data_IF_398225858683
#
_entry.id   IF_398225858683
#
_cell.length_a   1.000
_cell.length_b   1.000
_cell.length_c   1.000
_cell.angle_alpha   90.00
_cell.angle_beta   90.00
_cell.angle_gamma   90.00
#
_symmetry.space_group_name_H-M   'P 1'
#
loop_
_entity.id
_entity.type
_entity.pdbx_description
1 polymer ?
#
# COMPACT_ATOMS: atom_id res chain seq x y z
N UNK A 1 9.71 -3.18 -32.42
CA UNK A 1 9.70 -3.90 -30.44
C UNK A 1 9.31 -2.33 -30.27
N UNK A 2 9.52 -0.90 -30.90
CA UNK A 2 9.74 0.40 -29.99
C UNK A 2 7.83 0.63 -30.01
N UNK A 3 7.04 0.51 -31.47
CA UNK A 3 6.05 1.43 -30.88
C UNK A 3 5.20 0.96 -30.16
N UNK A 4 4.50 -1.00 -29.33
CA UNK A 4 3.61 -1.15 -28.57
C UNK A 4 3.97 -0.42 -27.02
N UNK A 5 5.43 -0.19 -26.61
CA UNK A 5 5.69 0.29 -25.66
C UNK A 5 5.06 1.73 -25.33
N UNK A 6 5.43 3.14 -26.35
CA UNK A 6 4.55 4.23 -26.49
C UNK A 6 3.22 4.25 -26.43
N UNK A 7 1.92 3.55 -26.42
CA UNK A 7 1.01 3.32 -26.74
C UNK A 7 0.71 3.12 -25.03
N UNK A 8 1.10 2.56 -24.40
CA UNK A 8 0.95 1.87 -22.86
C UNK A 8 0.90 3.37 -22.17
N UNK A 9 1.81 4.02 -22.64
CA UNK A 9 2.47 5.24 -21.98
C UNK A 9 1.53 6.28 -22.47
N UNK A 10 0.71 6.46 -23.36
CA UNK A 10 -0.34 7.75 -23.80
C UNK A 10 -1.32 7.13 -23.25
N UNK A 11 -1.83 6.22 -22.94
CA UNK A 11 -2.92 5.60 -21.70
C UNK A 11 -2.78 6.22 -20.50
N UNK A 12 -1.76 6.14 -19.72
CA UNK A 12 -2.00 7.32 -18.70
C UNK A 12 -1.49 8.38 -18.78
N UNK A 13 -0.95 9.17 -19.78
CA UNK A 13 -0.70 11.17 -19.72
C UNK A 13 -3.03 11.31 -20.33
N UNK A 14 -3.20 10.48 -20.78
CA UNK A 14 -4.86 11.19 -21.01
C UNK A 14 -6.14 10.92 -19.79
N UNK A 15 -5.47 10.12 -18.20
CA UNK A 15 -6.29 9.89 -17.39
C UNK A 15 -5.84 11.53 -16.92
N UNK A 16 -4.87 12.32 -16.34
CA UNK A 16 -5.33 13.48 -15.93
C UNK A 16 -6.28 14.90 -16.41
N UNK A 17 -6.85 14.46 -16.96
CA UNK A 17 -7.79 15.56 -17.44
C UNK A 17 -9.56 14.86 -17.41
N UNK A 18 -10.07 14.50 -16.79
CA UNK A 18 -11.43 13.99 -15.81
C UNK A 18 -11.99 14.60 -14.31
N UNK A 19 -12.84 15.47 -14.48
CA UNK A 19 -13.14 16.03 -13.63
C UNK A 19 -13.75 15.37 -12.32
N UNK A 20 -13.30 15.81 -10.99
CA UNK A 20 -13.92 15.38 -9.79
C UNK A 20 -15.38 14.85 -9.61
N UNK A 21 -15.92 13.94 -10.15
CA UNK A 21 -17.43 13.67 -9.42
C UNK A 21 -17.09 13.47 -8.11
N UNK A 22 -18.10 14.73 -7.05
CA UNK A 22 -17.59 14.60 -5.44
C UNK A 22 -19.02 13.52 -5.72
N UNK A 23 -18.35 12.51 -5.46
CA UNK A 23 -20.04 11.29 -4.59
C UNK A 23 -19.71 12.23 -3.59
N UNK A 24 -21.95 12.18 -3.01
CA UNK A 24 -21.58 12.64 -1.81
C UNK A 24 -21.83 10.77 -0.98
N UNK A 25 -20.84 11.41 0.01
CA UNK A 25 -20.40 10.56 0.54
C UNK A 25 -21.42 10.17 1.81
N UNK A 26 -22.12 9.18 1.98
CA UNK A 26 -22.90 8.99 3.60
C UNK A 26 -21.55 8.51 4.35
N UNK A 27 -21.91 9.00 5.35
CA UNK A 27 -21.07 8.94 6.63
C UNK A 27 -20.52 7.69 7.09
N UNK A 28 -19.52 7.12 6.65
CA UNK A 28 -19.24 5.85 6.69
C UNK A 28 -18.96 5.40 8.14
N UNK A 29 -19.89 4.15 8.37
CA UNK A 29 -20.00 4.22 9.57
C UNK A 29 -18.15 3.29 9.94
N UNK A 30 -17.90 3.76 11.38
CA UNK A 30 -16.84 3.52 12.04
C UNK A 30 -17.12 2.16 12.24
N UNK A 31 -16.16 1.01 12.00
CA UNK A 31 -16.59 -0.08 12.76
C UNK A 31 -16.39 -0.86 14.24
N UNK A 32 -17.66 -1.14 14.83
CA UNK A 32 -17.65 -1.12 16.08
C UNK A 32 -15.92 -2.30 16.40
N UNK A 33 -15.80 -2.11 17.81
CA UNK A 33 -14.85 -3.19 18.55
C UNK A 33 -13.33 -2.63 18.39
N UNK A 34 -12.72 -1.73 17.19
CA UNK A 34 -11.69 -1.18 17.96
C UNK A 34 -11.30 -0.56 18.68
N UNK A 35 -10.30 -0.67 19.07
CA UNK A 35 -9.18 0.13 20.15
C UNK A 35 -8.98 0.90 18.91
N UNK A 36 -9.02 2.43 19.87
CA UNK A 36 -7.94 3.89 19.14
C UNK A 36 -7.22 4.68 20.26
N UNK A 37 -5.88 5.05 19.10
CA UNK A 37 -4.84 5.25 20.02
C UNK A 37 -4.28 5.99 19.11
N UNK A 38 -3.35 7.20 18.94
CA UNK A 38 -2.43 7.39 18.66
C UNK A 38 -1.01 7.40 19.15
N UNK A 39 -0.24 7.35 17.92
CA UNK A 39 1.09 7.35 18.10
C UNK A 39 2.18 8.57 17.50
N UNK A 40 3.68 9.04 17.94
CA UNK A 40 4.12 10.16 17.67
C UNK A 40 4.17 10.23 16.13
N UNK A 41 3.73 11.42 15.61
CA UNK A 41 4.31 11.89 14.27
C UNK A 41 5.35 12.19 14.12
N UNK A 42 6.30 11.75 14.72
CA UNK A 42 8.01 11.79 14.08
C UNK A 42 8.18 13.46 13.17
N UNK A 43 8.05 14.26 14.16
CA UNK A 43 8.01 15.99 13.81
C UNK A 43 6.69 16.22 12.77
N UNK A 44 5.75 15.43 12.32
CA UNK A 44 4.57 15.91 11.23
C UNK A 44 3.83 16.26 12.50
N UNK A 45 3.38 17.36 12.13
CA UNK A 45 2.16 18.10 12.88
C UNK A 45 1.03 16.93 13.52
N UNK A 46 0.64 16.74 15.00
CA UNK A 46 0.11 16.09 15.73
C UNK A 46 0.44 14.57 15.75
N UNK A 47 -0.25 13.94 16.31
CA UNK A 47 0.26 12.32 16.34
C UNK A 47 -0.74 11.48 15.17
N UNK A 48 -0.41 10.56 14.99
CA UNK A 48 -0.92 9.81 13.91
C UNK A 48 -2.13 8.70 14.88
N UNK A 49 -3.42 8.84 14.22
CA UNK A 49 -4.30 7.82 14.63
C UNK A 49 -4.10 6.74 14.22
N UNK A 50 -4.37 5.58 15.13
CA UNK A 50 -4.32 4.08 14.95
C UNK A 50 -5.61 3.38 15.51
N UNK A 51 -5.86 2.26 14.48
CA UNK A 51 -7.04 1.66 14.74
C UNK A 51 -6.56 0.31 14.70
N UNK A 52 -7.27 -0.11 16.43
CA UNK A 52 -6.85 -2.01 15.93
C UNK A 52 -8.02 -2.60 16.47
N UNK A 53 -8.13 -3.47 16.03
CA UNK A 53 -9.05 -4.99 16.30
C UNK A 53 -7.93 -6.41 17.18
N UNK A 54 -8.57 -6.40 18.37
CA UNK A 54 -7.66 -7.61 18.72
C UNK A 54 -8.59 -8.44 18.68
N UNK A 55 -7.92 -9.93 18.74
CA UNK A 55 -8.33 -11.37 18.24
C UNK A 55 -8.35 -12.10 19.63
N UNK A 56 -9.20 -12.89 20.13
CA UNK A 56 -8.98 -13.47 21.87
C UNK A 56 -7.76 -14.36 22.03
N UNK A 57 -7.54 -14.84 20.69
CA UNK A 57 -6.69 -15.82 20.98
C UNK A 57 -5.34 -15.61 20.11
N UNK A 58 -4.98 -14.50 19.96
CA UNK A 58 -4.00 -13.43 18.64
C UNK A 58 -2.73 -14.37 18.16
N UNK A 59 -2.35 -14.44 17.22
CA UNK A 59 -1.18 -15.79 16.54
C UNK A 59 -0.50 -14.50 16.33
N UNK A 60 -0.96 -13.76 15.16
CA UNK A 60 -0.39 -12.81 14.51
C UNK A 60 -0.93 -11.34 14.54
N UNK A 61 -0.20 -10.33 14.55
CA UNK A 61 -0.38 -8.94 14.58
C UNK A 61 -0.54 -8.79 13.00
N UNK A 62 -1.89 -8.33 12.21
CA UNK A 62 -1.00 -7.22 10.91
C UNK A 62 -1.38 -5.79 10.47
N UNK A 63 -0.57 -5.03 10.56
CA UNK A 63 -0.42 -3.56 9.80
C UNK A 63 -0.89 -3.40 8.41
N UNK A 64 -1.62 -2.47 8.28
CA UNK A 64 -2.52 -2.42 7.12
C UNK A 64 -2.53 -0.96 6.46
N UNK A 65 -1.63 -1.10 5.28
CA UNK A 65 -1.21 0.34 4.57
C UNK A 65 -2.06 1.07 3.55
N UNK A 66 -2.84 1.69 3.19
CA UNK A 66 -3.59 2.14 2.20
C UNK A 66 -3.05 2.54 1.20
N UNK A 67 -3.77 2.63 0.24
CA UNK A 67 -2.86 3.46 -1.52
C UNK A 67 -3.13 5.22 -1.36
N UNK A 68 -2.85 5.56 -2.43
CA UNK A 68 -2.75 6.53 -2.91
C UNK A 68 -3.55 7.95 -2.34
N UNK A 69 -4.72 7.56 -2.20
CA UNK A 69 -5.86 8.38 -1.67
C UNK A 69 -6.56 8.15 -0.05
N UNK A 70 -4.94 7.82 0.93
CA UNK A 70 -5.46 7.35 2.42
C UNK A 70 -6.09 8.48 3.02
N UNK A 71 -7.57 8.30 3.64
CA UNK A 71 -7.69 9.95 3.93
C UNK A 71 -6.88 9.91 5.61
N UNK A 72 -7.28 10.91 5.91
CA UNK A 72 -6.68 11.41 7.97
C UNK A 72 -7.96 10.97 8.68
N UNK A 73 -9.16 10.91 8.21
CA UNK A 73 -10.51 10.04 9.53
C UNK A 73 -10.34 9.10 9.76
N UNK A 74 -10.08 8.39 8.69
CA UNK A 74 -10.56 6.79 8.38
C UNK A 74 -9.39 6.13 7.31
N UNK A 75 -9.15 5.05 7.34
CA UNK A 75 -8.53 3.84 7.22
C UNK A 75 -9.59 3.72 5.88
N UNK A 76 -8.80 3.54 4.59
CA UNK A 76 -10.13 2.56 3.28
C UNK A 76 -10.21 1.43 3.63
N UNK A 77 -9.24 0.77 4.26
CA UNK A 77 -9.41 -0.55 4.61
C UNK A 77 -10.93 -0.62 5.63
N UNK A 78 -10.56 -0.45 6.39
CA UNK A 78 -11.88 0.15 7.63
C UNK A 78 -13.34 0.62 6.69
N UNK A 79 -13.31 1.25 5.98
CA UNK A 79 -14.20 2.01 5.48
C UNK A 79 -14.83 0.90 4.16
N UNK A 80 -14.09 0.63 3.46
CA UNK A 80 -14.03 -0.17 2.35
C UNK A 80 -14.35 -1.72 1.88
N UNK A 81 -14.17 -2.39 3.57
CA UNK A 81 -13.53 -3.81 3.71
C UNK A 81 -14.07 -4.47 4.81
N UNK A 82 -14.21 -5.70 5.02
CA UNK A 82 -14.76 -6.24 6.11
C UNK A 82 -13.13 -6.78 7.10
N UNK A 83 -12.03 -6.75 6.31
CA UNK A 83 -11.09 -7.51 6.89
C UNK A 83 -10.19 -7.20 8.53
N UNK A 84 -10.98 -6.38 9.01
CA UNK A 84 -11.30 -6.34 10.67
C UNK A 84 -11.73 -7.38 11.30
N UNK A 85 -12.46 -8.23 10.79
CA UNK A 85 -13.16 -9.55 11.01
C UNK A 85 -11.85 -10.64 11.24
N UNK A 86 -10.84 -10.55 10.24
CA UNK A 86 -9.53 -10.82 10.14
C UNK A 86 -9.28 -11.74 11.95
N UNK A 87 -9.67 -10.68 12.66
CA UNK A 87 -9.65 -11.44 14.54
C UNK A 87 -10.40 -12.84 14.75
N UNK A 88 -11.72 -12.91 14.00
CA UNK A 88 -12.46 -14.50 13.92
C UNK A 88 -11.07 -15.36 13.41
N UNK A 89 -9.94 -15.04 12.63
CA UNK A 89 -9.00 -16.19 12.62
C UNK A 89 -8.03 -16.49 13.28
N UNK A 90 -7.88 -15.58 14.41
CA UNK A 90 -6.82 -15.33 15.49
C UNK A 90 -5.31 -13.97 14.99
N UNK A 91 -5.99 -13.10 13.93
CA UNK A 91 -4.96 -12.12 13.72
C UNK A 91 -5.90 -11.14 13.97
N UNK A 92 -5.05 -10.33 14.85
CA UNK A 92 -5.03 -8.91 14.86
C UNK A 92 -4.99 -8.21 14.16
N UNK A 93 -5.66 -6.90 13.47
CA UNK A 93 -5.83 -6.15 12.29
C UNK A 93 -5.19 -4.65 12.80
N UNK A 94 -4.37 -3.77 12.30
CA UNK A 94 -3.60 -2.56 12.66
C UNK A 94 -3.36 -1.68 11.59
N UNK A 95 -4.59 -0.81 11.57
CA UNK A 95 -4.71 0.36 10.40
C UNK A 95 -3.97 1.88 11.15
N UNK A 96 -3.20 2.12 10.73
CA UNK A 96 -2.76 3.38 10.96
C UNK A 96 -3.56 4.42 9.85
N UNK A 97 -3.57 5.79 10.36
CA UNK A 97 -4.55 6.44 9.85
C UNK A 97 -3.92 7.76 9.09
N UNK A 98 -4.22 7.51 7.64
CA UNK A 98 -3.47 8.78 6.92
C UNK A 98 -2.34 8.37 6.08
N UNK A 99 -1.54 9.27 5.43
CA UNK A 99 -0.74 8.78 4.57
C UNK A 99 -1.10 9.31 3.01
N UNK A 100 -1.76 10.07 2.61
CA UNK A 100 -2.06 9.97 1.09
C UNK A 100 -0.87 10.95 0.50
N UNK A 101 -0.71 10.50 -0.51
CA UNK A 101 0.64 10.60 -1.52
C UNK A 101 1.90 10.43 -0.53
N UNK A 102 2.22 9.47 0.41
CA UNK A 102 3.44 9.40 0.81
C UNK A 102 4.14 8.44 0.88
N UNK A 103 3.77 7.06 0.33
CA UNK A 103 4.50 6.68 -0.19
C UNK A 103 5.17 5.49 1.56
N UNK A 104 4.10 5.38 2.39
CA UNK A 104 4.65 5.94 3.54
C UNK A 104 6.61 5.53 4.05
N UNK A 105 6.88 6.93 3.73
CA UNK A 105 8.17 6.84 3.12
C UNK A 105 8.69 8.16 4.00
N UNK A 106 10.20 8.69 4.61
CA UNK A 106 10.13 9.74 4.78
C UNK A 106 10.62 10.70 3.84
N UNK A 107 10.28 11.85 3.43
CA UNK A 107 10.50 12.79 2.80
C UNK A 107 11.47 13.46 3.04
N UNK A 108 11.74 14.10 1.84
CA UNK A 108 13.28 14.98 1.88
C UNK A 108 12.88 16.13 2.16
N UNK A 109 11.90 16.79 2.16
CA UNK A 109 11.40 18.38 1.65
C UNK A 109 10.25 18.37 1.97
N UNK A 110 9.35 19.26 2.45
CA UNK A 110 7.78 19.41 2.52
C UNK A 110 7.38 19.61 0.90
N UNK A 111 6.53 19.37 0.58
CA UNK A 111 5.73 19.34 -0.66
C UNK A 111 5.30 20.76 -1.16
N UNK A 112 6.12 21.58 -1.92
CA UNK A 112 5.91 23.05 -2.46
C UNK A 112 4.88 23.05 -3.36
N UNK A 113 4.19 21.98 -4.29
CA UNK A 113 3.10 21.93 -4.79
C UNK A 113 1.46 22.46 -4.60
N UNK A 114 1.64 22.03 -3.31
CA UNK A 114 0.24 21.72 -2.52
C UNK A 114 0.54 23.05 -1.11
N UNK A 115 1.78 23.25 -0.69
CA UNK A 115 2.17 24.06 0.38
C UNK A 115 2.43 23.51 1.34
N UNK A 116 2.27 22.10 1.77
CA UNK A 116 2.40 21.51 2.62
C UNK A 116 3.31 21.96 3.64
N UNK A 117 3.10 22.35 4.82
CA UNK A 117 4.12 22.91 5.91
C UNK A 117 5.60 22.21 6.22
N UNK A 118 5.31 20.35 6.29
CA UNK A 118 5.98 19.79 6.49
C UNK A 118 6.32 18.66 5.71
N UNK A 119 7.81 17.88 5.95
CA UNK A 119 7.95 16.60 5.56
C UNK A 119 7.47 15.38 6.14
N UNK A 120 6.64 14.42 5.30
CA UNK A 120 6.71 13.28 5.38
C UNK A 120 7.49 12.77 6.58
N UNK A 121 7.19 11.74 7.38
CA UNK A 121 8.40 10.74 8.40
C UNK A 121 7.14 9.72 8.52
N UNK A 122 6.63 9.00 7.40
CA UNK A 122 6.06 7.94 7.55
C UNK A 122 6.23 6.65 7.93
N UNK A 123 8.02 6.28 7.61
CA UNK A 123 8.75 5.61 7.61
C UNK A 123 9.38 4.90 9.09
N UNK A 124 9.77 6.74 9.61
CA UNK A 124 9.71 7.02 11.00
C UNK A 124 8.46 6.27 11.97
N UNK A 125 7.65 6.69 11.86
CA UNK A 125 6.16 6.07 12.28
C UNK A 125 5.56 4.48 12.22
N UNK A 126 5.77 4.39 10.40
CA UNK A 126 5.84 2.55 10.81
C UNK A 126 6.85 1.57 11.14
N UNK A 127 7.83 2.27 11.18
CA UNK A 127 9.16 1.18 11.51
C UNK A 127 9.50 1.50 12.91
N UNK A 128 9.04 2.59 13.59
CA UNK A 128 9.54 2.45 14.76
C UNK A 128 8.56 3.26 15.97
N UNK A 129 7.79 3.91 15.68
CA UNK A 129 6.55 4.37 16.79
C UNK A 129 5.81 3.58 16.82
N UNK A 130 4.93 3.33 15.87
CA UNK A 130 4.04 2.63 16.01
C UNK A 130 3.88 0.69 16.45
N UNK A 131 5.59 0.23 15.86
CA UNK A 131 5.72 -1.32 16.59
C UNK A 131 5.93 -1.38 17.83
N UNK A 132 6.45 -0.16 18.56
CA UNK A 132 6.83 0.26 20.39
C UNK A 132 5.55 0.44 20.32
N UNK A 133 4.81 1.49 20.47
CA UNK A 133 3.04 1.21 20.93
C UNK A 133 2.54 -0.04 20.58
N UNK A 134 2.62 -1.14 20.20
CA UNK A 134 2.28 -2.21 19.87
C UNK A 134 2.65 -2.97 20.67
N UNK A 135 3.48 -2.82 20.86
CA UNK A 135 4.19 -4.34 22.09
C UNK A 135 4.06 -3.58 23.31
N UNK A 136 3.92 -2.33 23.65
CA UNK A 136 3.75 -1.76 24.70
C UNK A 136 2.01 -1.97 25.22
N UNK A 137 1.24 -1.82 24.38
CA UNK A 137 -0.12 -2.65 24.02
C UNK A 137 -0.24 -4.08 24.26
N UNK A 138 0.71 -5.32 24.12
CA UNK A 138 0.48 -6.58 24.14
C UNK A 138 0.04 -6.87 22.61
N UNK A 139 0.24 -6.21 21.40
CA UNK A 139 -0.35 -6.47 20.13
C UNK A 139 0.62 -7.23 19.33
N UNK A 140 1.80 -7.65 19.87
CA UNK A 140 2.64 -8.52 19.05
C UNK A 140 3.11 -9.96 19.80
N UNK A 141 2.07 -10.53 19.36
CA UNK A 141 1.49 -12.08 19.82
C UNK A 141 2.51 -12.84 19.55
N UNK A 142 3.29 -12.70 18.64
CA UNK A 142 4.08 -13.89 18.18
C UNK A 142 5.75 -12.81 18.15
N UNK A 143 5.84 -11.85 18.66
CA UNK A 143 7.24 -11.26 19.09
C UNK A 143 7.24 -10.29 17.13
N UNK A 144 6.70 -10.76 16.33
CA UNK A 144 6.85 -10.09 15.29
C UNK A 144 5.90 -9.53 14.29
N UNK A 145 5.41 -8.43 13.95
CA UNK A 145 4.20 -8.31 13.11
C UNK A 145 4.69 -8.67 11.41
N UNK A 146 3.27 -9.04 11.04
CA UNK A 146 2.99 -8.75 9.39
C UNK A 146 2.42 -7.42 9.01
N UNK A 147 3.11 -7.16 8.17
CA UNK A 147 2.73 -5.63 7.05
C UNK A 147 1.76 -5.77 5.85
N UNK A 148 0.80 -5.25 5.85
CA UNK A 148 0.62 -5.44 4.39
C UNK A 148 -0.38 -4.22 3.47
N UNK A 149 -0.50 -3.73 2.57
CA UNK A 149 -0.67 -2.86 1.95
C UNK A 149 -1.11 -3.15 0.26
N UNK A 150 -1.88 -1.86 -0.19
CA UNK A 150 -2.44 -2.16 -1.35
C UNK A 150 -1.67 -0.79 -2.30
N UNK A 151 -1.41 -0.87 -3.40
CA UNK A 151 -1.26 0.22 -4.51
C UNK A 151 -0.11 0.65 -3.97
N UNK A 152 0.30 2.21 -3.69
CA UNK A 152 1.22 2.85 -3.07
C UNK A 152 1.72 2.23 -1.79
N UNK A 153 0.72 1.62 -0.58
CA UNK A 153 1.14 1.05 0.18
C UNK A 153 1.88 -0.41 0.46
N UNK A 154 1.40 -0.99 -0.67
CA UNK A 154 1.88 -2.65 -1.25
C UNK A 154 3.05 -2.49 -1.30
N UNK A 155 3.51 -1.48 -2.12
CA UNK A 155 5.45 -1.14 -2.39
C UNK A 155 6.11 -0.41 -1.01
N UNK A 156 5.05 0.18 -0.25
CA UNK A 156 5.85 0.53 0.93
C UNK A 156 5.72 -0.52 2.13
N UNK A 157 5.08 -1.68 1.94
CA UNK A 157 4.91 -2.89 2.74
C UNK A 157 6.45 -3.69 2.70
N UNK A 158 6.61 -4.15 1.60
CA UNK A 158 7.10 -4.84 1.20
C UNK A 158 9.39 -3.86 1.59
N UNK A 159 9.22 -2.61 1.17
CA UNK A 159 10.39 -1.81 1.64
C UNK A 159 10.82 -1.76 2.84
N UNK A 160 9.43 -1.05 3.72
CA UNK A 160 9.43 -1.02 5.28
C UNK A 160 9.96 -2.57 5.57
N UNK A 161 9.06 -3.66 5.78
CA UNK A 161 9.83 -5.11 6.07
C UNK A 161 11.35 -5.34 5.53
N UNK A 162 11.33 -5.18 4.97
CA UNK A 162 12.87 -5.31 4.10
C UNK A 162 13.87 -4.90 4.95
N UNK A 163 13.53 -3.12 5.50
CA UNK A 163 14.59 -2.80 6.16
C UNK A 163 14.15 -2.76 7.84
N UNK A 164 13.13 -3.18 8.05
CA UNK A 164 12.64 -3.69 9.75
C UNK A 164 12.74 -5.01 10.31
N UNK A 165 13.64 -5.82 9.97
CA UNK A 165 13.20 -6.93 9.94
C UNK A 165 13.14 -7.49 11.13
N UNK A 166 13.48 -6.35 12.52
CA UNK A 166 13.46 -6.46 14.10
C UNK A 166 11.99 -6.68 14.57
N UNK A 167 11.38 -6.08 13.74
CA UNK A 167 9.73 -5.88 13.68
C UNK A 167 9.19 -6.81 13.01
N UNK A 168 9.37 -6.66 11.32
CA UNK A 168 8.47 -7.24 10.69
C UNK A 168 9.04 -8.66 10.22
N UNK A 169 8.21 -9.79 10.04
CA UNK A 169 8.51 -11.10 9.04
C UNK A 169 7.41 -11.71 8.27
N UNK A 170 6.60 -11.24 7.81
CA UNK A 170 6.15 -11.12 7.17
C UNK A 170 5.62 -9.95 6.07
N UNK A 171 5.27 -9.82 4.83
CA UNK A 171 4.70 -8.42 3.93
C UNK A 171 4.25 -8.76 2.52
N UNK A 172 3.30 -8.31 2.91
CA UNK A 172 2.42 -8.44 1.39
C UNK A 172 1.98 -7.57 0.98
N UNK A 173 2.40 -7.41 -0.59
CA UNK A 173 1.93 -6.24 -1.64
C UNK A 173 0.61 -6.57 -2.15
N UNK A 174 -0.61 -6.13 -2.44
CA UNK A 174 -1.61 -6.10 -3.22
C UNK A 174 -1.56 -5.35 -4.06
N UNK A 175 -1.77 -5.19 -5.78
CA UNK A 175 -1.45 -4.47 -7.21
C UNK A 175 -0.43 -3.65 -6.56
N UNK A 176 0.68 -3.78 -5.82
CA UNK A 176 1.68 -2.66 -6.05
C UNK A 176 2.73 -2.73 -6.76
N UNK A 177 3.33 -1.29 -7.03
CA UNK A 177 4.31 -0.99 -8.09
C UNK A 177 4.79 -1.38 -7.62
N UNK A 178 6.19 -2.58 -7.96
CA UNK A 178 6.90 -3.38 -7.63
C UNK A 178 8.53 -3.39 -8.33
N UNK A 179 8.71 -2.48 -9.04
CA UNK A 179 9.80 -1.91 -9.81
C UNK A 179 9.97 -0.55 -10.19
N UNK A 180 9.93 0.37 -9.35
CA UNK A 180 10.09 1.64 -9.77
C UNK A 180 11.10 1.91 -10.57
N UNK A 181 12.46 1.43 -10.74
CA UNK A 181 13.02 1.66 -11.90
C UNK A 181 12.91 1.19 -13.04
N UNK A 182 12.16 0.60 -13.59
CA UNK A 182 11.26 0.73 -14.71
C UNK A 182 11.59 1.65 -15.19
N UNK A 183 11.69 1.65 -16.87
CA UNK A 183 11.43 2.72 -17.44
C UNK A 183 9.99 3.12 -17.49
N UNK A 184 10.35 4.54 -18.02
CA UNK A 184 8.57 5.68 -17.09
C UNK A 184 8.18 5.48 -16.25
N UNK A 185 8.44 4.82 -14.82
CA UNK A 185 7.92 4.26 -13.38
C UNK A 185 7.94 5.31 -12.71
N UNK A 186 9.15 6.47 -12.54
CA UNK A 186 9.44 7.54 -12.10
C UNK A 186 8.42 8.49 -12.42
N UNK A 187 8.47 8.56 -14.08
CA UNK A 187 7.20 9.77 -14.38
C UNK A 187 5.97 9.43 -14.04
N UNK A 188 5.39 8.16 -14.22
CA UNK A 188 4.00 7.22 -13.76
C UNK A 188 4.00 7.81 -11.95
N UNK A 189 4.73 7.74 -11.11
CA UNK A 189 4.43 8.02 -10.28
C UNK A 189 4.43 9.65 -9.66
N UNK A 190 5.38 10.45 -10.34
CA UNK A 190 5.12 11.50 -10.54
C UNK A 190 3.94 12.08 -10.99
N UNK A 191 3.40 11.63 -12.21
CA UNK A 191 2.05 12.21 -12.24
C UNK A 191 1.19 11.74 -11.97
N UNK A 192 0.92 10.45 -11.14
CA UNK A 192 0.04 10.10 -10.03
C UNK A 192 -0.16 11.01 -8.79
N UNK A 193 0.78 11.71 -8.23
CA UNK A 193 1.06 12.19 -7.17
C UNK A 193 0.52 13.95 -7.93
N UNK A 194 0.51 14.29 -9.12
CA UNK A 194 -0.24 15.42 -9.23
C UNK A 194 -1.74 15.07 -9.06
N UNK A 195 -2.62 14.21 -9.85
CA UNK A 195 -3.81 13.68 -9.09
C UNK A 195 -4.22 13.45 -7.81
N UNK A 196 -3.36 13.01 -7.00
CA UNK A 196 -3.50 12.75 -5.98
C UNK A 196 -4.49 13.64 -4.83
N UNK A 197 -5.09 13.35 -3.79
CA UNK A 197 -5.91 13.86 -3.21
C UNK A 197 -5.15 15.03 -2.18
N UNK A 198 -5.74 15.93 -1.89
CA UNK A 198 -4.66 17.07 -0.99
C UNK A 198 -3.52 17.76 -2.16
N UNK A 199 -3.40 17.01 -3.37
CA UNK A 199 -2.45 17.57 -4.36
C UNK A 199 -2.90 18.61 -4.92
N UNK A 200 -1.70 19.06 -6.01
CA UNK A 200 -0.40 18.53 -6.61
C UNK A 200 0.43 18.61 -5.50
N UNK A 201 0.86 17.34 -5.68
CA UNK A 201 1.88 16.59 -4.42
C UNK A 201 3.35 16.52 -5.68
N UNK A 202 4.54 17.32 -4.99
CA UNK A 202 5.99 17.42 -5.12
C UNK A 202 6.53 15.90 -4.99
N UNK A 203 6.77 15.04 -6.11
CA UNK A 203 7.79 13.48 -6.19
C UNK A 203 9.09 14.09 -6.05
N UNK A 204 9.73 15.64 -6.51
CA UNK A 204 11.05 15.15 -5.84
C UNK A 204 10.98 16.12 -4.35
N UNK A 205 10.25 16.47 -3.78
CA UNK A 205 10.25 16.88 -2.29
C UNK A 205 10.28 15.58 -1.48
N UNK A 206 9.89 14.14 -2.49
CA UNK A 206 9.58 12.96 -1.84
C UNK A 206 10.85 12.11 -2.13
N UNK A 207 11.37 12.11 -3.21
CA UNK A 207 12.95 11.22 -3.05
C UNK A 207 13.79 12.11 -4.28
N UNK A 208 13.73 13.41 -4.41
CA UNK A 208 14.56 13.90 -5.02
C UNK A 208 14.17 13.86 -6.73
N UNK A 209 14.97 14.42 -7.93
CA UNK A 209 14.49 14.38 -8.89
C UNK A 209 14.56 12.83 -9.37
N UNK A 210 14.20 12.28 -10.66
CA UNK A 210 14.59 10.95 -11.46
C UNK A 210 15.80 10.20 -10.98
N UNK A 211 16.69 10.77 -11.45
CA UNK A 211 18.19 10.55 -10.66
C UNK A 211 18.93 10.15 -9.79
N UNK A 212 18.00 10.95 -8.62
CA UNK A 212 18.23 10.67 -7.11
C UNK A 212 18.35 9.35 -6.59
N UNK A 213 19.11 8.41 -6.20
CA UNK A 213 19.22 7.50 -5.66
C UNK A 213 18.20 6.43 -4.80
N UNK A 214 17.55 7.76 -3.86
CA UNK A 214 16.17 7.60 -3.04
C UNK A 214 15.00 6.60 -3.23
N UNK A 215 14.81 6.79 -5.46
CA UNK A 215 14.16 6.03 -5.63
C UNK A 215 14.51 4.21 -5.96
N UNK A 216 15.91 4.41 -5.64
CA UNK A 216 16.29 2.75 -5.61
C UNK A 216 15.82 2.43 -3.80
N UNK A 217 16.30 3.31 -3.17
CA UNK A 217 15.84 2.56 -1.68
C UNK A 217 14.51 2.36 -1.30
N UNK A 218 13.48 2.99 -2.33
CA UNK A 218 12.11 3.06 -1.56
C UNK A 218 11.40 1.90 -3.42
N UNK A 219 12.76 1.46 -4.01
CA UNK A 219 12.20 0.21 -4.85
C UNK A 219 12.16 -1.18 -4.42
N UNK A 220 11.41 -1.38 -4.46
CA UNK A 220 11.02 -3.16 -3.73
C UNK A 220 11.60 -4.43 -4.82
N UNK A 221 11.91 -3.96 -6.14
CA UNK A 221 12.96 -4.45 -7.11
C UNK A 221 14.27 -4.96 -6.59
N UNK A 222 14.44 -3.45 -6.31
CA UNK A 222 16.40 -3.20 -6.16
C UNK A 222 16.26 -3.88 -4.82
N UNK A 223 15.39 -3.45 -3.66
CA UNK A 223 16.05 -3.78 -2.43
C UNK A 223 15.64 -5.50 -2.04
N UNK A 224 15.05 -6.71 -3.09
CA UNK A 224 14.80 -7.46 -2.77
C UNK A 224 15.50 -8.60 -2.18
N UNK A 225 17.17 -8.38 -1.85
CA UNK A 225 18.05 -9.24 -1.28
C UNK A 225 17.85 -8.78 0.05
N UNK A 226 17.43 -7.63 0.59
CA UNK A 226 17.13 -7.64 1.90
C UNK A 226 15.85 -8.65 2.29
N UNK A 227 15.17 -8.98 1.28
CA UNK A 227 13.95 -9.63 1.74
C UNK A 227 14.04 -11.23 1.97
N UNK A 228 15.29 -11.88 1.99
CA UNK A 228 15.46 -13.03 2.12
C UNK A 228 15.29 -13.90 3.60
N UNK A 229 14.94 -13.43 4.63
CA UNK A 229 14.31 -13.77 5.81
C UNK A 229 12.89 -13.78 5.99
N UNK A 230 12.20 -13.19 4.95
CA UNK A 230 11.12 -12.65 5.72
C UNK A 230 10.02 -13.87 4.46
N UNK A 231 8.93 -13.79 5.10
CA UNK A 231 7.78 -14.49 4.36
C UNK A 231 7.40 -13.43 3.30
N UNK A 232 7.20 -13.10 2.60
CA UNK A 232 7.32 -12.55 1.10
C UNK A 232 5.26 -12.83 0.08
N UNK A 233 4.53 -12.32 0.20
CA UNK A 233 3.72 -12.54 -0.58
C UNK A 233 3.15 -11.38 -1.48
N UNK A 234 2.28 -11.59 -2.79
CA UNK A 234 2.14 -10.27 -3.91
C UNK A 234 0.79 -10.91 -4.48
N UNK A 235 0.15 -9.93 -4.55
CA UNK A 235 -1.37 -10.32 -5.76
C UNK A 235 -1.20 -9.68 -6.25
N UNK A 236 -1.57 -9.57 -7.64
CA UNK A 236 -2.67 -8.57 -8.22
C UNK A 236 -3.55 -9.44 -8.99
N UNK A 237 -4.63 -8.29 -9.07
CA UNK A 237 -5.55 -9.03 -10.23
C UNK A 237 -5.09 -8.94 -11.95
N UNK A 238 -6.27 -9.58 -12.60
CA UNK A 238 -5.63 -9.45 -14.16
C UNK A 238 -6.02 -8.41 -15.15
N UNK A 239 -6.54 -7.27 -14.25
CA UNK A 239 -7.46 -6.15 -15.17
C UNK A 239 -8.46 -6.27 -15.91
N UNK A 240 -8.80 -7.70 -15.93
CA UNK A 240 -10.46 -8.04 -16.15
C UNK A 240 -11.53 -7.86 -15.32
N UNK A 241 -12.31 -6.52 -15.62
CA UNK A 241 -13.53 -6.70 -14.85
C UNK A 241 -14.41 -8.25 -14.80
N UNK A 242 -14.45 -8.02 -12.87
CA UNK A 242 -15.28 -9.27 -12.66
C UNK A 242 -16.41 -9.03 -11.35
N UNK A 243 -16.91 -9.21 -10.26
CA UNK A 243 -18.12 -9.24 -9.78
C UNK A 243 -17.95 -8.26 -9.32
N UNK A 244 -16.94 -7.39 -8.60
CA UNK A 244 -16.67 -6.16 -7.81
C UNK A 244 -17.33 -4.78 -9.22
N UNK A 245 -17.27 -5.04 -10.53
CA UNK A 245 -17.48 -3.98 -11.01
C UNK A 245 -18.93 -3.86 -11.90
N UNK A 246 -19.73 -4.66 -11.27
CA UNK A 246 -20.91 -5.22 -11.83
C UNK A 246 -22.06 -3.99 -11.97
N UNK A 247 -21.61 -3.02 -10.56
CA UNK A 247 -22.33 -2.27 -10.56
C UNK A 247 -21.98 -0.31 -10.54
N UNK A 248 -20.62 -0.47 -11.36
CA UNK A 248 -19.64 0.17 -11.15
C UNK A 248 -20.22 1.50 -12.58
N UNK A 249 -20.01 2.51 -12.83
CA UNK A 249 -19.77 3.54 -13.86
C UNK A 249 -18.73 3.10 -14.88
N UNK A 250 -18.50 3.20 -16.18
CA UNK A 250 -17.60 3.16 -17.23
C UNK A 250 -16.10 3.69 -16.80
N UNK A 251 -16.17 4.57 -16.16
CA UNK A 251 -15.51 6.14 -15.77
C UNK A 251 -14.37 5.28 -14.99
N UNK A 252 -14.95 4.11 -13.75
CA UNK A 252 -14.29 3.62 -12.84
C UNK A 252 -13.36 2.58 -13.34
N UNK A 253 -14.32 1.56 -14.11
CA UNK A 253 -13.79 0.52 -14.64
C UNK A 253 -12.59 0.87 -16.04
N UNK A 254 -12.59 2.19 -16.37
CA UNK A 254 -11.69 2.57 -17.52
C UNK A 254 -10.17 2.86 -16.56
N UNK A 255 -9.92 3.62 -15.73
CA UNK A 255 -9.43 4.13 -14.64
C UNK A 255 -8.82 2.75 -13.53
N UNK A 256 -9.16 2.01 -13.49
CA UNK A 256 -9.45 0.95 -12.45
C UNK A 256 -8.11 -0.42 -13.71
N UNK A 257 -8.74 -0.35 -15.01
CA UNK A 257 -8.33 -1.13 -15.38
C UNK A 257 -6.96 -1.32 -15.31
N UNK A 258 -6.67 -0.09 -16.24
CA UNK A 258 -4.50 0.20 -16.85
C UNK A 258 -3.78 -0.26 -15.49
N UNK A 259 -4.64 0.80 -14.69
CA UNK A 259 -3.39 0.56 -13.19
C UNK A 259 -3.28 -0.71 -12.49
N UNK A 260 -4.11 -2.14 -12.53
CA UNK A 260 -3.96 -3.09 -12.30
C UNK A 260 -3.14 -3.93 -13.29
N UNK A 261 -3.14 -3.46 -14.73
CA UNK A 261 -2.55 -3.97 -15.48
C UNK A 261 -1.33 -4.00 -15.36
N UNK A 262 -0.79 -2.68 -15.62
CA UNK A 262 0.44 -2.01 -14.90
C UNK A 262 1.20 -2.72 -13.73
N UNK A 263 0.07 -2.76 -12.31
CA UNK A 263 0.43 -3.73 -11.30
C UNK A 263 0.98 -4.84 -11.42
N UNK A 264 -0.04 -5.92 -12.23
CA UNK A 264 0.10 -7.23 -13.22
C UNK A 264 1.71 -7.23 -13.26
N UNK A 265 1.82 -6.36 -14.46
CA UNK A 265 3.31 -6.93 -14.98
C UNK A 265 4.79 -6.25 -13.62
N UNK A 266 4.06 -4.97 -13.32
CA UNK A 266 5.42 -5.09 -12.36
C UNK A 266 5.55 -6.12 -11.10
N UNK A 267 4.15 -6.75 -10.78
CA UNK A 267 4.39 -7.44 -10.05
C UNK A 267 5.06 -8.89 -10.40
N UNK A 268 4.56 -9.48 -11.88
CA UNK A 268 5.06 -10.27 -12.25
C UNK A 268 6.80 -10.32 -12.96
N UNK A 269 7.15 -9.08 -13.04
CA UNK A 269 8.65 -8.54 -13.03
C UNK A 269 9.23 -9.11 -11.61
N UNK A 270 8.83 -8.38 -10.36
CA UNK A 270 9.26 -8.84 -9.47
C UNK A 270 9.15 -10.16 -8.93
N UNK A 271 8.11 -11.36 -9.00
CA UNK A 271 7.96 -12.41 -9.29
C UNK A 271 9.72 -13.39 -9.55
N UNK A 272 9.94 -12.83 -11.02
CA UNK A 272 11.35 -13.25 -11.98
C UNK A 272 12.30 -12.55 -10.95
N UNK A 273 12.29 -11.93 -10.54
CA UNK A 273 13.60 -11.16 -9.42
C UNK A 273 13.69 -11.96 -8.12
N UNK A 274 12.78 -12.31 -7.72
CA UNK A 274 12.32 -12.66 -6.55
C UNK A 274 13.09 -14.12 -6.45
N UNK A 275 12.64 -14.86 -7.91
CA UNK A 275 12.74 -16.32 -8.28
C UNK A 275 14.50 -16.21 -8.44
N UNK A 276 14.98 -14.93 -9.31
CA UNK A 276 16.71 -14.98 -9.29
C UNK A 276 17.29 -15.20 -7.98
N UNK A 277 16.65 -13.79 -7.17
CA UNK A 277 17.57 -13.64 -5.69
C UNK A 277 17.29 -14.88 -4.95
N UNK A 278 16.22 -15.94 -4.88
CA UNK A 278 16.58 -16.79 -4.28
C UNK A 278 15.28 -16.70 -2.92
N UNK A 279 14.35 -16.16 -3.37
CA UNK A 279 13.74 -15.16 -2.10
C UNK A 279 12.30 -15.92 -1.92
N UNK A 280 11.83 -16.20 -0.61
CA UNK A 280 10.60 -17.16 -0.24
C UNK A 280 9.43 -16.03 -0.36
N UNK A 281 8.87 -16.26 -1.98
CA UNK A 281 7.65 -15.55 -2.65
C UNK A 281 6.34 -16.37 -2.45
N UNK A 282 5.49 -16.13 -2.03
CA UNK A 282 3.97 -16.63 -2.36
C UNK A 282 3.40 -15.96 -3.65
N UNK A 283 2.63 -16.30 -4.04
CA UNK A 283 2.01 -15.39 -5.62
C UNK A 283 0.51 -16.28 -5.58
N UNK A 284 -0.46 -14.53 -5.60
CA UNK A 284 -2.06 -14.79 -5.73
C UNK A 284 -2.59 -14.21 -7.17
N UNK A 285 -2.39 -14.49 -8.27
CA UNK A 285 -2.78 -13.84 -9.37
C UNK A 285 -4.77 -14.03 -9.80
N UNK A 286 -5.45 -13.61 -8.89
CA UNK A 286 -6.98 -14.14 -9.64
C UNK A 286 -7.35 -13.84 -11.07
N UNK A 287 -7.93 -14.67 -11.61
CA UNK A 287 -8.39 -14.35 -13.41
C UNK A 287 -9.09 -12.69 -13.38
N UNK A 288 -9.90 -12.41 -12.72
CA UNK A 288 -10.62 -11.13 -12.70
C UNK A 288 -9.90 -10.50 -11.50
N UNK A 289 -10.44 -9.13 -11.71
CA UNK A 289 -9.47 -8.25 -10.82
C UNK A 289 -9.26 -6.67 -11.00
N UNK A 290 -9.80 -5.52 -11.17
CA UNK A 290 -9.28 -4.53 -11.25
C UNK A 290 -8.70 -3.59 -9.66
N UNK A 291 -8.35 -2.27 -9.71
CA UNK A 291 -7.78 -1.51 -9.53
C UNK A 291 -8.52 -1.29 -7.82
N UNK A 292 -9.07 -2.13 -7.45
CA UNK A 292 -10.58 -1.79 -6.36
C UNK A 292 -10.77 -2.91 -4.51
N UNK A 293 -11.13 -2.53 -4.03
CA UNK A 293 -11.16 -2.70 -2.36
C UNK A 293 -12.02 -3.99 -2.41
N UNK A 294 -12.89 -4.51 -3.17
CA UNK A 294 -13.07 -5.65 -3.19
C UNK A 294 -11.95 -6.76 -3.21
N UNK A 295 -11.42 -6.94 -4.50
CA UNK A 295 -10.14 -7.75 -4.91
C UNK A 295 -9.29 -7.95 -3.42
N UNK A 296 -8.74 -6.65 -3.15
CA UNK A 296 -7.90 -6.58 -2.14
C UNK A 296 -8.44 -7.41 -1.21
N UNK A 297 -9.59 -6.95 -0.77
CA UNK A 297 -10.33 -7.88 0.39
C UNK A 297 -10.34 -9.57 0.18
N UNK A 298 -10.72 -9.45 -0.69
CA UNK A 298 -10.56 -11.39 -0.96
C UNK A 298 -9.18 -12.09 -0.91
N UNK A 299 -7.86 -11.22 -1.73
CA UNK A 299 -6.90 -11.08 -1.34
C UNK A 299 -6.28 -11.41 0.20
N UNK A 300 -7.04 -10.45 0.86
CA UNK A 300 -6.22 -10.77 2.25
C UNK A 300 -6.65 -12.11 2.85
N UNK A 301 -8.32 -12.20 2.41
CA UNK A 301 -9.14 -13.41 2.93
C UNK A 301 -8.12 -14.61 2.80
N UNK A 302 -7.88 -14.56 1.04
CA UNK A 302 -7.00 -15.97 0.90
C UNK A 302 -6.00 -16.36 1.20
N UNK A 303 -4.83 -15.28 1.46
CA UNK A 303 -3.71 -15.11 2.58
C UNK A 303 -3.92 -15.43 3.86
N UNK A 304 -5.13 -15.55 4.84
CA UNK A 304 -5.76 -16.22 5.82
C UNK A 304 -5.92 -17.24 5.94
N UNK A 305 -6.65 -17.49 4.63
CA UNK A 305 -7.42 -19.03 4.94
C UNK A 305 -6.18 -19.62 4.16
N UNK A 306 -5.56 -19.71 3.73
CA UNK A 306 -4.45 -20.70 3.26
C UNK A 306 -2.95 -20.49 4.48
N UNK A 307 -3.51 -19.93 5.77
CA UNK A 307 -2.69 -20.39 6.54
C UNK A 307 -1.70 -18.97 6.10
N UNK A 308 -1.01 -18.12 5.59
CA UNK A 308 -0.10 -17.66 5.28
C UNK A 308 0.55 -16.57 6.41
N UNK A 309 -0.16 -16.36 7.46
CA UNK A 309 0.42 -15.33 8.10
C UNK A 309 1.09 -16.32 9.55
N UNK A 310 0.69 -17.76 9.66
CA UNK A 310 1.06 -18.34 10.73
C UNK A 310 2.90 -18.52 10.45
#
# INVERSE_FOLDING_TARGET
MGKRLVAAFAALATIAGIGIVAGTGTASAVKPGAEEFFVDGCGMPGAVKVRAWRADNAYKTVVLLDGLRATYDISGWEHETNVHELTKKGINVVMPVGGTASFYSDWDAPSNFNNQPYAYRWNCVIADKLPNALKGRGLIPSGKLAIAGISMGGNAALVIAANNKKWYSHAFSMSGYLNLSAPGMKTAIRVALLDAENGPWNADSMWGPPWSTRWYDNDPFVQITKMHSLKVRVASGSGVPGGYNQNENLVSIVQGVPLEVLSLAQTRAFEVQAFVNRVNLTTDYPAAGTHKWGYWQDMMWRAADQGWFR
#
